data_IF_892748472288
#
_entry.id   IF_892748472288
#
_cell.length_a   1.000
_cell.length_b   1.000
_cell.length_c   1.000
_cell.angle_alpha   90.00
_cell.angle_beta   90.00
_cell.angle_gamma   90.00
#
_symmetry.space_group_name_H-M   'P 1'
#
loop_
_entity.id
_entity.type
_entity.pdbx_description
1 polymer ?
#
# COMPACT_ATOMS: atom_id res chain seq x y z
N UNK A 1 46.62 -4.44 -2.48
CA UNK A 1 44.95 -4.66 -2.85
C UNK A 1 44.78 -5.67 -2.17
N UNK A 2 43.77 -5.20 -1.20
CA UNK A 2 43.60 -5.80 0.05
C UNK A 2 42.04 -6.43 -0.77
N UNK A 3 41.55 -7.89 -0.91
CA UNK A 3 40.31 -8.31 -1.41
C UNK A 3 39.07 -7.95 -0.41
N UNK A 4 38.02 -6.74 -0.64
CA UNK A 4 37.04 -6.66 0.12
C UNK A 4 36.29 -8.08 0.26
N UNK A 5 36.20 -8.38 1.45
CA UNK A 5 35.48 -9.87 2.07
C UNK A 5 34.10 -9.88 1.65
N UNK A 6 33.46 -10.75 0.40
CA UNK A 6 32.87 -10.81 0.37
C UNK A 6 31.57 -11.32 1.78
N UNK A 7 30.83 -9.91 2.29
CA UNK A 7 30.30 -10.47 2.98
C UNK A 7 29.08 -11.57 2.62
N UNK A 8 28.92 -12.72 3.08
CA UNK A 8 27.77 -13.84 2.68
C UNK A 8 26.55 -13.30 2.57
N UNK A 9 25.70 -13.46 1.34
CA UNK A 9 24.52 -12.65 1.23
C UNK A 9 23.76 -14.10 2.09
N UNK A 10 23.45 -13.61 3.02
CA UNK A 10 21.94 -14.09 3.97
C UNK A 10 20.98 -14.51 2.92
N UNK A 11 20.78 -15.42 2.41
CA UNK A 11 19.83 -16.03 1.47
C UNK A 11 18.20 -15.80 2.09
N UNK A 12 17.96 -14.18 1.66
CA UNK A 12 16.51 -14.12 1.83
C UNK A 12 15.65 -15.20 1.53
N UNK A 13 14.64 -15.01 2.05
CA UNK A 13 13.67 -16.22 1.51
C UNK A 13 13.02 -15.49 0.08
N UNK A 14 13.15 -13.95 0.26
CA UNK A 14 11.91 -13.03 -0.91
C UNK A 14 13.38 -12.20 -1.64
N UNK A 15 13.16 -12.35 -2.50
CA UNK A 15 14.17 -11.73 -3.70
C UNK A 15 13.23 -10.18 -3.73
N UNK A 16 11.87 -9.54 -3.66
CA UNK A 16 11.45 -8.74 -3.73
C UNK A 16 10.00 -8.74 -2.49
N UNK A 17 10.16 -7.52 -1.61
CA UNK A 17 9.02 -6.99 -0.81
C UNK A 17 8.58 -5.87 -1.38
N UNK A 18 6.90 -5.74 -1.96
CA UNK A 18 6.60 -4.76 -1.87
C UNK A 18 5.44 -4.90 -0.84
N UNK A 19 4.79 -3.20 -1.08
CA UNK A 19 4.06 -2.27 -0.23
C UNK A 19 3.09 -1.48 -1.09
N UNK A 20 2.14 -1.68 -0.23
CA UNK A 20 0.45 -0.57 -0.20
C UNK A 20 1.54 0.48 0.48
N UNK A 21 0.38 1.43 0.70
CA UNK A 21 1.10 3.07 0.92
C UNK A 21 -0.15 3.10 1.94
N UNK A 22 -1.20 3.64 1.65
CA UNK A 22 -2.53 4.15 2.45
C UNK A 22 -2.54 2.87 3.72
N UNK A 23 -2.72 3.27 5.32
CA UNK A 23 -2.55 2.18 5.93
C UNK A 23 -1.57 1.16 6.51
N UNK A 24 -0.53 1.00 5.25
CA UNK A 24 0.88 0.36 5.82
C UNK A 24 1.80 1.29 6.00
N UNK A 25 2.43 2.03 4.99
CA UNK A 25 3.30 2.79 5.35
C UNK A 25 3.19 3.81 6.05
N UNK A 26 2.19 4.61 5.37
CA UNK A 26 1.76 5.41 6.12
C UNK A 26 0.24 5.72 6.80
N UNK A 27 -0.32 6.83 7.83
CA UNK A 27 -1.87 6.81 8.77
C UNK A 27 -2.28 7.81 7.88
N UNK A 28 -3.03 7.37 6.87
CA UNK A 28 -3.53 7.82 5.77
C UNK A 28 -5.20 8.17 5.45
N UNK A 29 -5.66 7.02 6.97
CA UNK A 29 -7.05 6.72 7.13
C UNK A 29 -7.84 8.22 7.07
N UNK A 30 -7.50 8.79 8.47
CA UNK A 30 -7.82 10.17 8.39
C UNK A 30 -8.53 11.25 7.79
N UNK A 31 -7.20 11.25 6.50
CA UNK A 31 -7.39 12.37 5.84
C UNK A 31 -8.72 11.70 4.34
N UNK A 32 -8.41 10.03 4.54
CA UNK A 32 -9.03 9.92 3.27
C UNK A 32 -10.82 10.05 3.46
N UNK A 33 -10.97 9.63 4.69
CA UNK A 33 -12.48 9.89 5.66
C UNK A 33 -12.82 11.04 6.07
N UNK A 34 -12.02 12.15 5.70
CA UNK A 34 -12.11 13.71 5.91
C UNK A 34 -12.53 13.95 4.27
N UNK A 35 -11.43 13.67 3.17
CA UNK A 35 -11.96 13.87 1.68
C UNK A 35 -13.26 13.16 1.50
N UNK A 36 -13.42 11.58 1.67
CA UNK A 36 -14.96 11.66 1.32
C UNK A 36 -15.81 12.16 1.76
N UNK A 37 -15.93 12.48 3.25
CA UNK A 37 -17.25 14.00 3.42
C UNK A 37 -16.86 14.95 2.49
N UNK A 38 -16.21 15.42 2.66
CA UNK A 38 -15.76 17.08 1.99
C UNK A 38 -16.17 17.01 0.39
N UNK A 39 -16.32 15.75 -0.55
CA UNK A 39 -16.41 15.48 -1.48
C UNK A 39 -18.27 15.68 -1.83
N UNK A 40 -18.86 14.87 -0.28
CA UNK A 40 -20.10 14.72 -0.36
C UNK A 40 -20.82 16.28 -0.41
N UNK A 41 -19.89 16.36 1.01
CA UNK A 41 -20.70 17.83 1.05
C UNK A 41 -20.77 19.19 -0.17
N UNK A 42 -19.42 18.87 -1.19
CA UNK A 42 -19.48 20.00 -2.09
C UNK A 42 -20.29 19.29 -3.22
N UNK A 43 -20.62 18.29 -3.44
CA UNK A 43 -21.55 18.06 -4.68
C UNK A 43 -22.83 17.75 -4.53
N UNK A 44 -23.11 17.05 -3.07
CA UNK A 44 -24.68 16.91 -2.63
C UNK A 44 -24.96 17.28 -1.45
N UNK A 45 -24.41 18.27 -1.44
CA UNK A 45 -24.89 19.16 0.34
C UNK A 45 -24.11 18.59 1.46
N UNK A 46 -23.98 17.24 1.60
CA UNK A 46 -24.19 16.44 2.73
C UNK A 46 -23.93 14.82 2.18
N UNK A 47 -23.32 13.86 2.83
CA UNK A 47 -24.11 12.11 3.03
C UNK A 47 -24.94 11.95 4.41
N UNK A 48 -25.55 10.76 4.53
CA UNK A 48 -25.97 9.70 4.99
C UNK A 48 -25.09 8.62 5.58
N UNK A 49 -23.90 8.46 5.03
CA UNK A 49 -23.32 7.43 4.76
C UNK A 49 -22.48 7.43 6.15
N UNK A 50 -22.49 6.12 6.95
CA UNK A 50 -21.85 6.11 8.57
C UNK A 50 -20.26 5.91 7.79
N UNK A 51 -19.66 6.23 8.92
CA UNK A 51 -17.97 6.08 8.87
C UNK A 51 -17.71 5.01 8.43
N UNK A 52 -18.79 3.55 9.17
CA UNK A 52 -18.49 2.35 8.31
C UNK A 52 -18.54 1.84 6.80
N UNK A 53 -19.43 2.51 6.50
CA UNK A 53 -19.51 2.58 4.91
C UNK A 53 -18.64 3.14 3.85
N UNK A 54 -18.15 4.47 4.97
CA UNK A 54 -16.79 5.09 4.02
C UNK A 54 -15.36 4.56 4.09
N UNK A 55 -15.47 3.97 5.47
CA UNK A 55 -14.51 2.86 5.93
C UNK A 55 -14.04 1.64 4.89
N UNK A 56 -15.10 1.29 4.26
CA UNK A 56 -15.27 0.15 3.63
C UNK A 56 -14.75 0.28 2.49
N UNK A 57 -14.94 1.58 1.86
CA UNK A 57 -13.90 2.04 0.61
C UNK A 57 -11.99 2.43 0.68
N UNK A 58 -11.50 2.03 1.50
CA UNK A 58 -10.69 2.23 1.53
C UNK A 58 -10.04 1.00 0.87
N UNK A 59 -8.68 1.09 0.34
CA UNK A 59 -7.50 0.05 -0.17
C UNK A 59 -8.77 0.09 -1.85
N UNK A 60 -9.50 0.53 -2.28
CA UNK A 60 -10.08 0.48 -3.33
C UNK A 60 -9.43 1.50 -4.19
N UNK A 61 -9.58 1.21 -5.39
CA UNK A 61 -9.90 2.25 -6.55
C UNK A 61 -10.81 3.24 -6.36
N UNK A 62 -10.43 4.21 -6.65
CA UNK A 62 -11.13 5.75 -6.22
C UNK A 62 -12.20 5.25 -7.17
N UNK A 63 -12.41 4.79 -8.46
CA UNK A 63 -13.31 4.80 -9.24
C UNK A 63 -14.14 3.72 -9.31
N UNK A 64 -14.65 3.05 -7.97
CA UNK A 64 -15.27 1.57 -7.63
C UNK A 64 -15.93 1.69 -6.30
N UNK A 65 -15.73 3.46 -5.72
CA UNK A 65 -16.30 3.71 -4.55
C UNK A 65 -17.20 4.14 -4.62
N UNK A 66 -17.73 5.02 -5.74
CA UNK A 66 -19.04 5.88 -5.85
C UNK A 66 -19.83 5.39 -6.59
N UNK A 67 -20.18 4.11 -7.08
CA UNK A 67 -20.89 3.14 -7.73
C UNK A 67 -22.32 3.45 -7.77
N UNK A 68 -22.88 3.93 -6.37
CA UNK A 68 -23.81 4.03 -6.10
C UNK A 68 -25.08 5.24 -6.70
N UNK A 69 -24.56 5.91 -7.26
CA UNK A 69 -24.51 7.32 -8.04
C UNK A 69 -24.44 6.85 -9.82
N UNK A 70 -25.12 8.17 -10.11
CA UNK A 70 -25.32 7.90 -11.59
C UNK A 70 -23.66 8.31 -11.98
N UNK A 71 -23.36 8.06 -13.36
CA UNK A 71 -21.93 8.17 -13.84
C UNK A 71 -21.58 9.95 -13.75
N UNK A 72 -22.58 10.91 -13.89
CA UNK A 72 -22.57 12.19 -13.60
C UNK A 72 -21.77 12.52 -12.29
N UNK A 73 -22.85 12.39 -11.43
CA UNK A 73 -22.71 12.50 -9.86
C UNK A 73 -21.14 12.13 -9.73
N UNK A 74 -20.77 10.25 -9.78
CA UNK A 74 -19.79 10.42 -9.78
C UNK A 74 -18.55 10.78 -10.31
N UNK A 75 -18.78 11.26 -11.50
CA UNK A 75 -17.36 11.95 -11.35
C UNK A 75 -16.69 13.33 -11.34
N UNK A 76 -18.17 13.79 -10.71
CA UNK A 76 -18.48 14.92 -9.83
C UNK A 76 -17.76 15.13 -8.08
N UNK A 77 -17.91 13.64 -8.00
CA UNK A 77 -17.17 13.20 -6.51
C UNK A 77 -16.07 12.89 -6.48
N UNK A 78 -15.78 11.77 -7.42
CA UNK A 78 -14.39 11.54 -7.83
C UNK A 78 -13.35 12.91 -7.98
N UNK A 79 -13.75 14.27 -8.66
CA UNK A 79 -13.02 15.43 -8.86
C UNK A 79 -12.54 16.17 -7.47
N UNK A 80 -14.12 16.19 -6.77
CA UNK A 80 -13.92 17.04 -5.78
C UNK A 80 -12.99 16.11 -4.58
N UNK A 81 -12.91 14.65 -4.18
CA UNK A 81 -12.59 14.05 -3.90
C UNK A 81 -11.08 14.26 -4.24
N UNK A 82 -10.33 14.01 -5.31
CA UNK A 82 -9.12 14.18 -5.53
C UNK A 82 -8.33 15.93 -5.72
N UNK A 83 -9.56 16.89 -5.80
CA UNK A 83 -8.65 17.78 -5.81
C UNK A 83 -8.87 18.72 -4.24
N UNK A 84 -8.95 18.06 -3.42
CA UNK A 84 -9.19 18.77 -2.27
C UNK A 84 -8.11 17.49 -1.37
N UNK A 85 -7.95 16.39 -1.50
CA UNK A 85 -6.75 15.40 -1.51
C UNK A 85 -5.91 15.75 -1.47
N UNK A 86 -5.40 16.10 -2.82
CA UNK A 86 -4.40 16.96 -3.65
C UNK A 86 -3.85 18.22 -2.75
N UNK A 87 -4.98 19.05 -2.29
CA UNK A 87 -4.87 20.28 -1.55
C UNK A 87 -4.04 19.91 -0.26
N UNK A 88 -4.97 18.76 0.65
CA UNK A 88 -4.43 18.57 1.94
C UNK A 88 -3.38 17.94 1.71
N UNK A 89 -3.01 16.96 0.88
CA UNK A 89 -1.82 16.56 1.23
C UNK A 89 -0.19 17.46 1.34
N UNK A 90 -0.53 18.35 0.19
CA UNK A 90 0.41 19.56 0.29
C UNK A 90 0.90 20.79 1.11
N UNK A 91 -0.34 20.65 1.87
CA UNK A 91 -0.30 21.35 3.40
C UNK A 91 -0.01 21.28 4.24
N UNK A 92 0.22 19.35 4.16
CA UNK A 92 0.25 18.87 5.77
C UNK A 92 0.91 17.36 4.78
N UNK A 93 1.98 16.69 5.26
CA UNK A 93 2.04 15.22 4.58
C UNK A 93 1.50 14.46 5.64
N UNK A 94 0.96 13.37 5.42
CA UNK A 94 0.46 12.57 5.95
C UNK A 94 1.59 11.42 6.43
N UNK A 95 1.37 11.32 8.42
CA UNK A 95 2.88 10.72 9.04
C UNK A 95 2.84 9.31 8.61
N UNK A 96 3.88 8.79 8.69
CA UNK A 96 4.20 8.10 8.68
C UNK A 96 4.21 7.02 9.61
N UNK A 97 3.68 5.30 9.49
CA UNK A 97 3.06 4.94 10.95
C UNK A 97 5.05 4.62 11.50
N UNK A 98 5.37 4.86 12.62
CA UNK A 98 6.40 4.88 13.72
C UNK A 98 7.39 3.38 13.03
N UNK A 99 8.60 3.35 13.27
CA UNK A 99 9.48 2.61 12.60
C UNK A 99 9.55 2.39 11.43
N UNK A 100 8.65 2.92 10.02
CA UNK A 100 8.73 2.68 8.87
C UNK A 100 10.09 3.03 8.34
N UNK A 101 10.62 4.32 8.46
CA UNK A 101 11.97 4.68 7.34
C UNK A 101 13.21 3.51 8.30
N UNK A 102 12.84 3.10 9.55
CA UNK A 102 14.01 1.99 9.75
C UNK A 102 13.57 0.86 9.33
N UNK A 103 12.83 -0.45 8.94
CA UNK A 103 12.70 -1.40 8.67
C UNK A 103 13.15 -0.83 7.07
N UNK A 104 12.72 -0.30 6.28
CA UNK A 104 12.95 0.21 4.86
C UNK A 104 14.38 0.42 4.56
N UNK A 105 14.98 0.75 5.49
CA UNK A 105 16.36 0.96 5.74
C UNK A 105 17.05 -0.39 5.96
N UNK A 106 16.92 -1.16 6.28
CA UNK A 106 17.00 -1.99 7.21
C UNK A 106 17.50 -2.97 5.86
N UNK A 107 15.77 -3.79 5.35
CA UNK A 107 16.01 -4.17 3.92
C UNK A 107 16.41 -3.89 3.32
N UNK A 108 16.87 -2.38 2.81
CA UNK A 108 17.54 -1.90 1.22
C UNK A 108 19.25 -2.59 2.34
N UNK A 109 19.52 -2.45 3.11
CA UNK A 109 20.96 -2.56 3.83
C UNK A 109 21.46 -4.07 3.54
N UNK A 110 20.17 -5.06 3.77
CA UNK A 110 20.14 -6.29 3.40
C UNK A 110 20.42 -6.62 2.05
N UNK A 111 19.89 -5.78 1.17
CA UNK A 111 19.97 -5.94 -0.72
C UNK A 111 18.93 -6.77 -0.81
N UNK A 112 17.86 -6.52 -0.45
CA UNK A 112 16.35 -7.32 -1.16
C UNK A 112 16.06 -5.79 -1.26
N UNK A 113 15.48 -6.65 -2.77
CA UNK A 113 14.53 -4.92 -3.43
C UNK A 113 13.30 -4.56 -3.05
N UNK A 114 13.62 -3.69 -2.76
CA UNK A 114 11.27 -2.95 -2.34
C UNK A 114 10.64 -2.12 -3.57
N UNK A 115 9.78 -2.15 -3.31
CA UNK A 115 8.82 -1.48 -4.46
C UNK A 115 7.12 -0.56 -3.73
N UNK A 116 6.58 -0.20 -4.41
CA UNK A 116 5.22 0.02 -3.82
C UNK A 116 4.17 -0.53 -4.95
N UNK A 117 3.25 -1.01 -4.55
CA UNK A 117 2.00 -1.43 -5.30
C UNK A 117 0.89 -0.76 -4.52
N UNK A 118 0.12 -0.05 -5.56
CA UNK A 118 -1.07 1.11 -4.34
C UNK A 118 -2.13 1.27 -5.49
N UNK A 119 -3.39 1.20 -5.15
CA UNK A 119 -4.52 1.91 -5.81
C UNK A 119 -4.83 2.91 -5.80
N UNK A 120 -3.54 3.71 -4.96
CA UNK A 120 -4.08 5.40 -5.20
C UNK A 120 -3.49 6.05 -6.73
N UNK A 121 -3.56 6.92 -7.48
CA UNK A 121 -3.34 7.47 -8.25
C UNK A 121 -1.87 7.93 -7.91
N UNK A 122 -0.96 7.97 -9.35
CA UNK A 122 0.70 8.74 -9.72
C UNK A 122 0.29 9.39 -8.64
N UNK A 123 -0.28 11.08 -9.20
CA UNK A 123 -0.26 12.27 -8.99
C UNK A 123 -0.16 12.36 -7.61
N UNK A 124 -1.13 11.25 -7.12
CA UNK A 124 -1.77 11.66 -4.82
C UNK A 124 -0.66 11.26 -4.76
N UNK A 125 0.21 9.83 -4.60
CA UNK A 125 0.88 8.93 -3.93
C UNK A 125 2.84 9.97 -4.14
N UNK A 126 2.70 10.36 -5.10
CA UNK A 126 4.28 11.36 -5.45
C UNK A 126 4.30 12.54 -4.53
N UNK A 127 3.16 13.21 -4.33
CA UNK A 127 3.20 14.15 -3.23
C UNK A 127 3.82 13.56 -1.80
N UNK A 128 3.21 12.85 -1.48
CA UNK A 128 3.85 12.34 -0.37
C UNK A 128 4.94 11.70 -0.08
N UNK A 129 5.20 10.72 -1.36
CA UNK A 129 6.47 10.03 -1.51
C UNK A 129 7.67 10.97 -1.33
N UNK A 130 7.55 12.02 -2.12
CA UNK A 130 8.20 13.52 -2.91
C UNK A 130 8.64 14.33 -1.18
N UNK A 131 7.53 14.62 -0.14
CA UNK A 131 7.67 15.49 0.79
C UNK A 131 8.17 14.28 1.89
N UNK A 132 8.40 13.39 1.89
CA UNK A 132 8.96 12.63 2.91
C UNK A 132 10.53 11.38 2.36
N UNK A 133 10.70 11.94 1.44
CA UNK A 133 12.08 11.42 1.06
C UNK A 133 11.82 9.91 0.91
N UNK A 134 10.78 9.03 0.36
CA UNK A 134 10.83 7.95 0.27
C UNK A 134 10.94 7.50 -1.07
N UNK A 135 10.95 8.10 -1.76
CA UNK A 135 11.56 7.47 -3.42
C UNK A 135 13.10 6.50 -3.31
N UNK A 136 13.85 6.85 -2.65
CA UNK A 136 15.11 5.84 -2.58
C UNK A 136 15.06 5.29 -1.88
N UNK A 137 14.09 5.01 -1.36
CA UNK A 137 14.25 2.93 -0.59
C UNK A 137 13.18 2.54 -1.88
N UNK A 138 12.52 2.53 -2.84
CA UNK A 138 11.68 1.86 -3.71
C UNK A 138 12.48 1.74 -5.07
N UNK A 139 13.12 0.42 -5.67
CA UNK A 139 13.29 0.07 -7.34
C UNK A 139 12.26 -0.05 -7.70
N UNK A 140 10.95 -0.51 -7.80
CA UNK A 140 10.18 -0.39 -8.54
C UNK A 140 8.75 0.28 -8.01
N UNK A 141 7.94 1.23 -8.84
CA UNK A 141 6.63 1.71 -7.73
C UNK A 141 5.50 1.31 -8.81
N UNK A 142 4.17 0.71 -8.66
CA UNK A 142 2.94 0.63 -9.91
C UNK A 142 1.96 1.02 -8.82
N UNK A 143 1.23 2.23 -9.58
CA UNK A 143 0.06 3.29 -8.98
C UNK A 143 -1.21 2.41 -10.45
N UNK A 144 -2.00 3.13 -9.48
CA UNK A 144 -3.35 2.57 -10.29
C UNK A 144 -3.39 2.72 -11.32
N UNK A 145 -2.74 3.36 -12.42
CA UNK A 145 -2.51 3.70 -13.98
C UNK A 145 -2.18 2.96 -14.75
N UNK A 146 -0.75 1.94 -13.73
CA UNK A 146 -0.61 1.06 -14.37
C UNK A 146 -0.95 -0.51 -15.09
N UNK A 147 -1.68 -0.69 -14.60
CA UNK A 147 -2.69 -2.20 -15.03
C UNK A 147 -3.93 -1.93 -15.35
N UNK A 148 -4.39 -2.94 -15.80
CA UNK A 148 -6.12 -2.40 -16.75
C UNK A 148 -6.63 -2.78 -15.04
N UNK A 149 -6.55 -4.19 -15.14
CA UNK A 149 -6.88 -4.59 -13.10
C UNK A 149 -6.18 -4.63 -12.33
N UNK A 150 -6.98 -3.87 -11.47
CA UNK A 150 -6.32 -2.98 -10.02
C UNK A 150 -6.67 -4.05 -9.23
N UNK A 151 -6.28 -3.60 -7.73
CA UNK A 151 -6.63 -4.76 -6.33
C UNK A 151 -7.96 -4.87 -6.50
N UNK A 152 -8.37 -6.27 -6.76
CA UNK A 152 -8.17 -7.29 -5.62
C UNK A 152 -7.39 -8.14 -6.54
N UNK A 153 -6.98 -7.66 -8.50
CA UNK A 153 -6.42 -8.86 -8.88
C UNK A 153 -4.96 -8.39 -8.84
N UNK A 154 -4.33 -9.54 -8.74
CA UNK A 154 -2.50 -9.85 -8.94
C UNK A 154 -1.64 -9.05 -9.55
N UNK A 155 -2.53 -8.03 -11.04
CA UNK A 155 -1.70 -7.70 -12.13
C UNK A 155 -1.16 -6.84 -11.60
N UNK A 156 -1.32 -5.88 -10.40
CA UNK A 156 -0.23 -4.73 -9.95
C UNK A 156 1.19 -5.05 -9.55
N UNK A 157 0.95 -6.61 -8.49
CA UNK A 157 2.06 -7.36 -8.25
C UNK A 157 3.21 -7.74 -9.03
N UNK A 158 2.35 -8.63 -10.56
CA UNK A 158 3.06 -9.29 -11.68
C UNK A 158 4.01 -8.06 -12.30
N UNK A 159 3.29 -6.90 -12.40
CA UNK A 159 3.95 -5.39 -13.23
C UNK A 159 4.97 -5.53 -12.39
N UNK A 160 4.59 -5.17 -10.91
CA UNK A 160 5.78 -4.74 -9.94
C UNK A 160 7.29 -6.28 -10.06
N UNK A 161 6.59 -7.00 -9.94
CA UNK A 161 7.74 -8.69 -10.05
C UNK A 161 8.55 -8.15 -11.71
N UNK A 162 7.45 -8.22 -12.70
CA UNK A 162 7.78 -8.10 -14.39
C UNK A 162 8.88 -7.01 -13.73
N UNK A 163 8.91 -6.08 -13.71
CA UNK A 163 9.73 -4.41 -13.47
C UNK A 163 11.42 -4.87 -12.93
N UNK A 164 11.44 -5.96 -11.96
CA UNK A 164 12.22 -6.28 -10.92
C UNK A 164 12.93 -7.33 -11.96
N UNK A 165 12.54 -8.16 -12.72
CA UNK A 165 13.02 -10.06 -13.68
C UNK A 165 12.63 -10.80 -12.95
N UNK A 166 11.43 -10.56 -11.82
CA UNK A 166 11.20 -11.53 -10.70
C UNK A 166 10.18 -12.14 -11.94
N UNK A 167 9.48 -14.12 -11.71
CA UNK A 167 9.21 -14.60 -12.34
C UNK A 167 8.33 -15.45 -11.72
N UNK A 168 8.91 -16.10 -10.46
CA UNK A 168 8.76 -16.52 -9.54
C UNK A 168 7.94 -15.62 -8.05
N UNK A 169 6.79 -16.00 -8.47
CA UNK A 169 5.94 -15.05 -6.96
C UNK A 169 5.92 -15.27 -5.56
N UNK A 170 6.67 -17.06 -5.35
CA UNK A 170 6.97 -17.19 -4.00
C UNK A 170 8.04 -16.82 -3.83
N UNK A 171 8.48 -16.03 -4.30
CA UNK A 171 10.07 -15.02 -3.96
C UNK A 171 9.36 -13.51 -3.82
N UNK A 172 8.11 -13.11 -4.07
CA UNK A 172 7.28 -12.30 -3.46
C UNK A 172 6.73 -12.17 -2.42
N UNK A 173 7.05 -11.04 -1.66
CA UNK A 173 6.34 -10.64 -0.41
C UNK A 173 5.01 -9.12 -0.70
N UNK A 174 4.11 -9.17 -0.25
CA UNK A 174 3.22 -7.99 -0.19
C UNK A 174 2.89 -8.18 0.77
N UNK A 175 3.18 -6.55 1.32
CA UNK A 175 3.07 -5.98 2.70
C UNK A 175 1.31 -5.45 3.04
N UNK A 176 0.33 -4.79 3.02
CA UNK A 176 -0.45 -4.67 3.31
C UNK A 176 -1.24 -4.38 4.41
N UNK A 177 -2.79 -3.78 4.44
CA UNK A 177 -3.25 -3.51 5.77
C UNK A 177 -5.07 -3.94 5.26
N UNK A 178 -5.17 -4.06 4.08
CA UNK A 178 -6.69 -4.38 3.65
C UNK A 178 -7.03 -5.45 3.02
N UNK A 179 -8.19 -6.00 2.84
CA UNK A 179 -8.87 -6.99 2.16
C UNK A 179 -8.17 -6.94 0.57
N UNK A 180 -8.78 -5.99 -0.45
CA UNK A 180 -7.80 -6.01 -1.62
C UNK A 180 -6.36 -6.42 -1.66
N UNK A 181 -5.71 -5.94 -0.80
CA UNK A 181 -3.89 -6.49 -0.41
C UNK A 181 -3.42 -8.34 -0.60
N UNK A 182 -4.77 -8.44 0.68
CA UNK A 182 -4.63 -10.19 0.91
C UNK A 182 -4.98 -10.79 -0.47
N UNK A 183 -5.87 -10.31 -1.04
CA UNK A 183 -6.61 -11.03 -2.42
C UNK A 183 -5.73 -10.93 -3.71
N UNK A 184 -5.18 -9.58 -3.95
CA UNK A 184 -4.14 -9.35 -4.54
C UNK A 184 -2.77 -10.43 -4.43
N UNK A 185 -2.48 -10.88 -3.34
CA UNK A 185 -1.26 -11.20 -3.13
C UNK A 185 -1.56 -13.03 -3.63
N UNK A 186 -2.70 -13.62 -2.97
CA UNK A 186 -3.31 -14.96 -3.41
C UNK A 186 -3.54 -15.26 -4.85
N UNK A 187 -4.08 -13.92 -5.29
CA UNK A 187 -4.16 -14.21 -6.91
C UNK A 187 -2.99 -14.48 -7.81
N UNK A 188 -1.75 -13.98 -7.74
CA UNK A 188 -0.60 -13.86 -8.42
C UNK A 188 0.41 -15.39 -7.57
N UNK A 189 -0.09 -15.56 -6.29
CA UNK A 189 0.55 -16.46 -5.51
C UNK A 189 1.70 -16.11 -4.95
N UNK A 190 1.38 -14.95 -4.35
CA UNK A 190 2.81 -13.94 -3.61
C UNK A 190 2.69 -14.11 -2.39
N UNK A 191 3.41 -14.42 -1.43
CA UNK A 191 3.17 -14.37 0.28
C UNK A 191 2.63 -12.98 0.48
N UNK A 192 1.60 -12.70 1.50
CA UNK A 192 1.43 -11.61 2.35
C UNK A 192 1.79 -11.05 3.64
N UNK A 193 2.03 -10.47 3.62
CA UNK A 193 1.92 -9.82 5.63
C UNK A 193 1.59 -9.04 5.75
N UNK A 194 0.27 -9.28 6.74
CA UNK A 194 -0.59 -8.27 7.32
C UNK A 194 0.09 -7.24 8.20
N UNK A 195 0.07 -6.11 8.32
CA UNK A 195 0.36 -5.18 9.54
C UNK A 195 -0.29 -5.03 10.83
N UNK A 196 -0.09 -5.00 11.35
CA UNK A 196 -0.93 -5.05 12.84
C UNK A 196 -1.42 -4.10 13.38
N UNK A 197 -0.85 -2.59 12.56
CA UNK A 197 -1.36 -1.14 12.82
C UNK A 197 -2.20 -0.82 12.42
N UNK A 198 -2.76 -1.41 11.68
CA UNK A 198 -3.98 -1.34 10.05
C UNK A 198 -5.37 -0.77 11.27
N UNK A 199 -6.24 0.22 10.35
CA UNK A 199 -7.23 0.52 11.38
C UNK A 199 -8.70 -0.21 10.80
N UNK A 200 -7.98 -1.14 9.64
CA UNK A 200 -9.26 -1.78 9.32
C UNK A 200 -10.15 -2.98 10.10
N UNK A 201 -11.03 -3.64 9.62
CA UNK A 201 -11.19 -4.73 10.90
C UNK A 201 -10.42 -5.89 10.67
N UNK A 202 -9.86 -6.07 11.86
CA UNK A 202 -9.03 -7.47 12.22
C UNK A 202 -9.78 -8.22 12.11
N UNK A 203 -10.62 -8.94 12.51
CA UNK A 203 -11.27 -9.78 12.64
C UNK A 203 -11.52 -10.78 11.02
N UNK A 204 -12.17 -9.79 10.14
CA UNK A 204 -12.12 -9.96 8.81
C UNK A 204 -10.51 -10.02 8.04
N UNK A 205 -9.68 -9.28 8.20
CA UNK A 205 -8.40 -9.79 7.96
C UNK A 205 -8.15 -10.82 8.28
N UNK A 206 -8.07 -11.52 9.80
CA UNK A 206 -7.50 -12.85 10.00
C UNK A 206 -8.00 -13.83 9.44
N UNK A 207 -9.71 -13.55 9.44
CA UNK A 207 -10.68 -15.11 8.75
C UNK A 207 -9.79 -15.33 7.23
N UNK A 208 -8.97 -14.15 6.54
CA UNK A 208 -8.37 -14.47 5.02
C UNK A 208 -7.51 -15.45 5.38
N UNK A 209 -6.94 -15.11 6.87
CA UNK A 209 -5.49 -16.28 7.08
C UNK A 209 -4.02 -15.85 5.77
N UNK A 210 -4.03 -14.48 6.63
CA UNK A 210 -2.67 -13.66 6.14
C UNK A 210 -1.38 -15.00 5.89
N UNK A 211 -0.25 -15.02 5.60
CA UNK A 211 0.88 -15.60 5.78
C UNK A 211 2.12 -14.90 6.95
N UNK A 212 1.36 -14.30 7.53
CA UNK A 212 2.46 -13.47 8.28
C UNK A 212 1.58 -12.39 8.69
N UNK A 213 1.71 -12.09 10.44
CA UNK A 213 1.35 -10.89 11.01
C UNK A 213 2.47 -10.33 11.57
N UNK A 214 2.48 -8.86 11.82
CA UNK A 214 3.19 -7.90 11.65
C UNK A 214 2.59 -6.80 12.49
N UNK A 215 2.81 -7.13 14.19
CA UNK A 215 2.68 -6.50 15.41
C UNK A 215 3.07 -4.96 14.95
N UNK A 216 4.24 -4.99 14.98
CA UNK A 216 5.55 -3.97 15.14
C UNK A 216 6.32 -3.82 13.87
N UNK A 217 6.51 -2.86 13.42
CA UNK A 217 7.11 -3.03 12.44
C UNK A 217 8.48 -3.30 12.46
N UNK A 218 9.16 -3.29 13.13
CA UNK A 218 10.74 -3.85 13.49
C UNK A 218 10.25 -5.66 13.45
N UNK A 219 9.13 -5.80 13.31
CA UNK A 219 9.10 -7.79 12.65
C UNK A 219 9.38 -7.70 10.94
N UNK A 220 8.92 -7.25 10.38
CA UNK A 220 9.62 -7.62 8.94
C UNK A 220 10.65 -7.80 8.63
N UNK A 221 11.52 -7.38 8.77
CA UNK A 221 12.85 -7.50 8.79
C UNK A 221 13.20 -9.09 9.31
N UNK A 222 12.41 -9.15 10.53
CA UNK A 222 13.01 -10.94 11.08
C UNK A 222 12.11 -11.64 9.71
N UNK A 223 10.87 -11.53 9.13
CA UNK A 223 10.28 -12.10 8.39
C UNK A 223 11.07 -12.33 7.18
N UNK A 224 11.44 -11.68 6.89
CA UNK A 224 12.92 -11.56 5.53
C UNK A 224 13.93 -12.46 5.64
N UNK A 225 14.36 -12.21 6.89
CA UNK A 225 15.91 -12.81 7.09
C UNK A 225 15.83 -14.58 7.33
N UNK A 226 14.27 -14.53 7.96
CA UNK A 226 14.11 -15.56 8.18
C UNK A 226 14.08 -16.48 10.01
N UNK A 227 14.37 -14.95 10.49
CA UNK A 227 15.02 -15.16 11.86
C UNK A 227 13.27 -15.16 12.72
N UNK A 228 13.50 -15.89 13.87
CA UNK A 228 12.12 -15.31 14.71
C UNK A 228 11.52 -14.42 15.32
N UNK A 229 9.94 -13.99 15.11
CA UNK A 229 9.78 -12.88 15.37
C UNK A 229 9.38 -12.71 17.06
#
# INVERSE_FOLDING_TARGET
MKKAKRVPKTMSKYDLVLYDLDGTLWDSVPLIMECFRKAYDIVLGGTDRTDEDLMSYIGRPLGDTFTMHDDATKEKLMTAYLEYNCARLKENAVPLFPGVCEFLSEIKAAGVRQGVVTSKRESSAMITIDLLDLEKYFDTMVFREATERAKPYGDPLIEAARRMGITDMSRVLYVGDAVPDILSARDCGADFALVGWTRMPKDELNDLGPDYIIEVPEGLPCIIKGTEL
#
